data_IF_410118668988
#
_entry.id   IF_410118668988
#
_cell.length_a   1.000
_cell.length_b   1.000
_cell.length_c   1.000
_cell.angle_alpha   90.00
_cell.angle_beta   90.00
_cell.angle_gamma   90.00
#
_symmetry.space_group_name_H-M   'P 1'
#
loop_
_entity.id
_entity.type
_entity.pdbx_description
1 polymer ?
#
# COMPACT_ATOMS: atom_id res chain seq x y z
N UNK A 1 26.10 34.07 -4.53
CA UNK A 1 25.65 32.86 -3.88
C UNK A 1 25.64 31.90 -4.91
N UNK A 2 26.73 30.44 -4.26
CA UNK A 2 26.53 29.71 -4.82
C UNK A 2 26.62 28.66 -3.85
N UNK A 3 25.43 27.79 -4.39
CA UNK A 3 24.92 26.44 -3.76
C UNK A 3 26.18 25.31 -3.93
N UNK A 4 25.68 24.94 -2.34
CA UNK A 4 26.88 23.40 -2.21
C UNK A 4 26.81 22.63 -3.11
N UNK A 5 27.98 22.19 -3.73
CA UNK A 5 27.77 20.78 -4.35
C UNK A 5 26.75 19.76 -3.90
N UNK A 6 26.71 19.47 -2.38
CA UNK A 6 25.85 18.50 -2.32
C UNK A 6 24.27 18.48 -2.11
N UNK A 7 24.48 19.88 -2.30
CA UNK A 7 22.45 20.21 -2.87
C UNK A 7 22.62 20.23 -4.53
N UNK A 8 23.69 20.61 -5.49
CA UNK A 8 23.30 20.03 -6.76
C UNK A 8 23.44 18.76 -6.92
N UNK A 9 24.11 17.85 -6.16
CA UNK A 9 24.14 16.47 -6.32
C UNK A 9 22.50 16.30 -5.60
N UNK A 10 22.06 16.82 -5.14
CA UNK A 10 20.55 16.23 -4.50
C UNK A 10 19.60 16.03 -5.62
N UNK A 11 19.84 17.54 -5.94
CA UNK A 11 18.57 18.04 -7.45
C UNK A 11 18.36 16.89 -8.62
N UNK A 12 20.16 16.67 -8.70
CA UNK A 12 20.26 15.70 -9.84
C UNK A 12 20.05 14.64 -9.66
N UNK A 13 20.11 14.11 -8.19
CA UNK A 13 19.98 12.61 -7.84
C UNK A 13 17.85 12.69 -7.96
N UNK A 14 17.47 13.25 -7.82
CA UNK A 14 15.46 13.78 -7.69
C UNK A 14 15.29 13.76 -9.24
N UNK A 15 16.42 14.35 -9.90
CA UNK A 15 15.72 14.65 -11.09
C UNK A 15 15.63 13.35 -12.29
N UNK A 16 16.92 12.43 -11.60
CA UNK A 16 17.28 11.14 -12.24
C UNK A 16 15.91 10.49 -11.86
N UNK A 17 15.26 10.18 -10.93
CA UNK A 17 13.77 9.55 -10.35
C UNK A 17 12.56 10.08 -11.31
N UNK A 18 12.56 11.28 -11.33
CA UNK A 18 11.81 12.26 -12.20
C UNK A 18 11.59 11.16 -13.77
N UNK A 19 13.06 11.23 -14.00
CA UNK A 19 13.23 10.97 -15.60
C UNK A 19 12.87 9.66 -16.28
N UNK A 20 12.87 8.53 -14.75
CA UNK A 20 12.79 7.22 -14.80
C UNK A 20 10.91 7.21 -14.25
N UNK A 21 10.48 7.96 -14.06
CA UNK A 21 8.90 8.40 -13.54
C UNK A 21 8.20 8.56 -15.19
N UNK A 22 9.28 9.44 -15.81
CA UNK A 22 8.28 10.03 -17.17
C UNK A 22 8.36 8.82 -18.21
N UNK A 23 9.83 8.25 -17.79
CA UNK A 23 9.86 7.39 -18.86
C UNK A 23 9.06 6.08 -18.33
N UNK A 24 8.72 5.96 -17.63
CA UNK A 24 7.86 4.52 -16.63
C UNK A 24 6.38 5.18 -17.81
N UNK A 25 6.17 6.06 -17.80
CA UNK A 25 4.46 6.76 -18.34
C UNK A 25 4.57 6.72 -19.73
N UNK A 26 6.17 7.04 -20.77
CA UNK A 26 6.03 7.04 -21.82
C UNK A 26 6.20 8.48 -22.47
N UNK A 27 6.06 9.41 -21.28
CA UNK A 27 6.15 11.01 -21.19
C UNK A 27 7.27 11.66 -21.24
N UNK A 28 8.30 10.91 -21.89
CA UNK A 28 10.12 11.26 -22.18
C UNK A 28 10.12 13.08 -22.27
N UNK A 29 10.94 13.32 -21.58
CA UNK A 29 11.08 14.86 -21.85
C UNK A 29 10.31 15.80 -21.34
N UNK A 30 8.86 15.02 -20.80
CA UNK A 30 7.70 16.23 -20.86
C UNK A 30 7.16 16.66 -19.14
N UNK A 31 8.55 17.66 -18.58
CA UNK A 31 8.88 17.43 -17.10
C UNK A 31 7.45 18.68 -16.44
N UNK A 32 6.82 19.16 -17.32
CA UNK A 32 5.37 19.66 -17.27
C UNK A 32 4.55 18.61 -16.30
N UNK A 33 4.35 17.04 -16.45
CA UNK A 33 3.63 16.17 -15.51
C UNK A 33 4.45 15.95 -14.67
N UNK A 34 5.79 16.02 -14.66
CA UNK A 34 6.39 15.60 -12.78
C UNK A 34 6.14 16.76 -12.27
N UNK A 35 6.01 17.60 -12.42
CA UNK A 35 5.52 19.21 -11.94
C UNK A 35 4.11 19.99 -12.61
N UNK A 36 3.42 19.85 -11.26
CA UNK A 36 2.07 20.37 -10.94
C UNK A 36 1.71 21.17 -10.00
N UNK A 37 2.21 22.68 -10.18
CA UNK A 37 2.00 23.57 -9.09
C UNK A 37 1.12 22.79 -7.65
N UNK A 38 1.33 23.07 -6.66
CA UNK A 38 1.20 22.71 -5.57
C UNK A 38 0.60 20.97 -5.47
N UNK A 39 0.87 20.15 -6.13
CA UNK A 39 0.54 18.72 -6.20
C UNK A 39 1.03 17.91 -5.14
N UNK A 40 1.94 18.67 -4.80
CA UNK A 40 2.93 17.14 -3.56
C UNK A 40 3.52 16.72 -3.94
N UNK A 41 3.56 16.03 -5.19
CA UNK A 41 4.73 14.89 -6.08
C UNK A 41 6.24 15.15 -5.63
N UNK A 42 6.82 16.32 -5.84
CA UNK A 42 7.87 16.29 -5.28
C UNK A 42 8.62 15.71 -4.34
N UNK A 43 7.75 16.02 -3.19
CA UNK A 43 7.74 15.19 -1.51
C UNK A 43 8.01 13.83 -1.77
N UNK A 44 7.07 13.35 -2.95
CA UNK A 44 7.07 11.38 -2.83
C UNK A 44 8.16 11.47 -3.81
N UNK A 45 8.82 11.86 -4.70
CA UNK A 45 10.10 11.63 -5.34
C UNK A 45 11.26 11.71 -4.72
N UNK A 46 10.84 12.58 -3.61
CA UNK A 46 11.66 12.90 -2.68
C UNK A 46 12.04 11.81 -1.42
N UNK A 47 10.94 10.89 -1.28
CA UNK A 47 11.04 9.88 -0.53
C UNK A 47 11.34 8.65 -1.20
N UNK A 48 10.71 8.58 -2.63
CA UNK A 48 10.79 7.20 -3.16
C UNK A 48 12.68 7.17 -3.65
N UNK A 49 13.44 9.01 -3.75
CA UNK A 49 14.87 8.60 -4.26
C UNK A 49 15.38 8.37 -3.25
N UNK A 50 15.34 8.85 -1.67
CA UNK A 50 15.65 7.92 -0.16
C UNK A 50 15.22 6.44 -0.55
N UNK A 51 14.45 6.25 -0.29
CA UNK A 51 14.36 4.50 -0.53
C UNK A 51 14.66 3.81 -1.44
N UNK A 52 15.26 4.42 -2.59
CA UNK A 52 15.77 3.57 -3.47
C UNK A 52 17.33 3.38 -3.13
N UNK A 53 17.90 4.41 -2.55
CA UNK A 53 19.07 4.52 -2.11
C UNK A 53 19.99 3.96 -0.73
N UNK A 54 18.15 3.20 -0.15
CA UNK A 54 18.48 2.60 0.99
C UNK A 54 17.93 0.51 0.78
N UNK A 55 17.64 0.60 -0.22
CA UNK A 55 17.26 -0.74 -1.01
C UNK A 55 18.09 -0.89 -1.92
N UNK A 56 18.07 -0.52 -2.79
CA UNK A 56 18.89 -0.35 -4.22
C UNK A 56 20.48 -0.31 -4.47
N UNK A 57 21.23 -0.17 -3.34
CA UNK A 57 22.69 -0.70 -3.45
C UNK A 57 23.22 -2.11 -3.99
N UNK A 58 22.14 -2.95 -3.73
CA UNK A 58 22.73 -4.46 -3.96
C UNK A 58 23.02 -4.87 -2.37
N UNK A 59 22.57 -3.98 -1.43
CA UNK A 59 23.34 -4.79 0.24
C UNK A 59 22.34 -4.88 0.51
N UNK A 60 21.93 -5.91 1.69
CA UNK A 60 20.76 -5.85 2.43
C UNK A 60 20.57 -4.89 3.44
N UNK A 61 19.72 -4.58 3.27
CA UNK A 61 19.19 -2.91 4.33
C UNK A 61 18.65 -3.65 5.48
N UNK A 62 19.26 -3.04 6.61
CA UNK A 62 18.60 -3.67 8.37
C UNK A 62 17.33 -3.46 8.41
N UNK A 63 16.48 -2.63 7.06
CA UNK A 63 15.18 -1.71 7.07
C UNK A 63 14.55 -2.19 6.20
N UNK A 64 14.57 -3.06 5.20
CA UNK A 64 13.58 -4.16 4.55
C UNK A 64 13.80 -5.41 5.40
N UNK A 65 12.49 -6.53 4.30
CA UNK A 65 12.74 -8.02 5.31
C UNK A 65 13.76 -8.44 4.65
N UNK A 66 14.29 -9.60 5.27
CA UNK A 66 15.36 -10.47 5.02
C UNK A 66 15.18 -11.13 3.67
N UNK A 67 16.37 -11.07 2.88
CA UNK A 67 16.34 -11.33 1.34
C UNK A 67 15.20 -11.12 0.23
N UNK A 68 15.30 -9.68 0.86
CA UNK A 68 14.33 -8.87 -0.86
C UNK A 68 15.78 -9.32 -2.07
N UNK A 69 15.17 -8.91 -3.34
CA UNK A 69 15.55 -9.22 -4.27
C UNK A 69 15.67 -7.58 -4.88
N UNK A 70 16.35 -7.42 -5.48
CA UNK A 70 16.58 -6.07 -7.20
C UNK A 70 15.21 -5.89 -7.22
N UNK A 71 14.19 -6.94 -7.65
CA UNK A 71 12.99 -7.17 -8.18
C UNK A 71 11.81 -6.43 -7.44
N UNK A 72 12.06 -6.92 -6.06
CA UNK A 72 11.16 -6.31 -5.02
C UNK A 72 11.22 -4.49 -4.57
N UNK A 73 12.60 -4.27 -5.52
CA UNK A 73 12.52 -3.19 -5.19
C UNK A 73 12.22 -2.19 -6.28
N UNK A 74 12.73 -2.76 -7.93
CA UNK A 74 11.66 -2.61 -9.00
C UNK A 74 10.59 -2.15 -8.82
N UNK A 75 10.05 -3.52 -8.03
CA UNK A 75 7.89 -3.43 -7.72
C UNK A 75 7.70 -2.29 -6.62
N UNK A 76 8.68 -1.75 -5.53
CA UNK A 76 8.85 -0.63 -4.84
C UNK A 76 8.68 0.80 -6.01
N UNK A 77 9.55 0.70 -6.78
CA UNK A 77 9.66 1.87 -7.57
C UNK A 77 8.63 2.25 -8.45
N UNK A 78 7.93 0.67 -8.94
CA UNK A 78 7.00 1.05 -10.03
C UNK A 78 5.64 1.57 -9.18
N UNK A 79 5.18 0.52 -8.00
CA UNK A 79 3.89 0.94 -7.37
C UNK A 79 3.91 2.49 -6.44
N UNK A 80 5.22 3.10 -6.13
CA UNK A 80 5.84 4.10 -5.63
C UNK A 80 4.77 5.53 -7.19
N UNK A 81 5.31 5.12 -8.30
CA UNK A 81 5.07 5.54 -9.34
C UNK A 81 3.34 5.60 -9.62
N UNK A 82 3.06 4.46 -9.41
CA UNK A 82 1.25 5.26 -9.57
C UNK A 82 0.88 5.58 -8.67
N UNK A 83 1.11 5.70 -7.14
CA UNK A 83 0.74 6.30 -6.33
C UNK A 83 1.00 7.82 -6.88
N UNK A 84 2.42 8.31 -7.56
CA UNK A 84 2.58 9.53 -7.65
C UNK A 84 1.29 9.87 -9.22
N UNK A 85 1.10 8.77 -10.25
CA UNK A 85 0.59 8.95 -10.86
C UNK A 85 -0.91 9.16 -10.64
N UNK A 86 -1.44 8.32 -9.73
CA UNK A 86 -3.17 8.27 -8.97
C UNK A 86 -3.19 10.07 -8.27
N UNK A 87 -2.06 10.48 -7.73
CA UNK A 87 -2.09 12.22 -7.07
C UNK A 87 -2.39 11.83 -5.86
N UNK A 88 -2.50 10.91 -5.02
CA UNK A 88 -2.72 10.11 -3.57
C UNK A 88 -1.64 11.21 -2.72
N UNK A 89 -1.26 12.47 -3.32
CA UNK A 89 -0.31 13.25 -1.98
C UNK A 89 -0.89 14.33 -1.72
N UNK A 90 -2.09 14.93 -2.12
CA UNK A 90 -2.94 16.49 -2.21
C UNK A 90 -4.27 15.82 -1.20
N UNK A 91 -5.15 15.12 -1.17
CA UNK A 91 -5.84 14.66 -0.26
C UNK A 91 -5.62 13.16 0.43
N UNK A 92 -4.98 12.80 0.51
CA UNK A 92 -3.94 12.03 1.55
C UNK A 92 -2.81 12.37 2.18
N UNK A 93 -2.63 12.99 3.36
CA UNK A 93 -1.44 13.39 4.07
C UNK A 93 -0.20 13.34 3.66
N UNK A 94 0.47 12.36 3.12
CA UNK A 94 1.62 12.25 2.22
C UNK A 94 2.17 10.75 3.70
N UNK A 95 1.75 11.16 4.76
CA UNK A 95 1.75 10.34 6.02
C UNK A 95 1.68 8.85 5.40
N UNK A 96 0.87 8.68 4.73
CA UNK A 96 -0.22 7.25 4.48
C UNK A 96 1.04 6.42 3.68
N UNK A 97 1.91 7.65 2.34
CA UNK A 97 2.99 7.31 1.37
C UNK A 97 4.04 6.20 2.32
N UNK A 98 4.43 7.00 3.28
CA UNK A 98 5.24 6.64 4.48
C UNK A 98 5.65 5.42 4.66
N UNK A 99 4.10 4.36 4.82
CA UNK A 99 3.86 3.31 5.21
C UNK A 99 4.50 2.29 4.11
N UNK A 100 4.76 2.85 3.20
CA UNK A 100 5.35 1.57 2.24
C UNK A 100 6.96 1.23 2.38
N UNK A 101 7.55 2.36 2.80
CA UNK A 101 9.23 2.30 3.27
C UNK A 101 9.77 3.08 4.04
N UNK A 102 9.15 3.56 4.75
CA UNK A 102 9.72 4.81 5.30
C UNK A 102 10.49 4.30 7.13
N UNK A 103 11.26 4.69 7.40
CA UNK A 103 11.69 4.21 9.37
C UNK A 103 12.10 3.44 9.07
N UNK A 104 11.91 2.59 10.24
CA UNK A 104 12.74 1.20 10.59
C UNK A 104 11.55 0.29 10.12
N UNK A 105 12.28 -0.81 9.55
CA UNK A 105 11.66 -2.41 9.80
C UNK A 105 9.89 -2.48 9.73
N UNK A 106 9.79 -2.60 11.21
CA UNK A 106 8.85 -2.52 12.01
C UNK A 106 7.36 -1.59 11.24
N UNK A 107 7.76 -0.78 10.64
CA UNK A 107 6.89 0.67 10.73
C UNK A 107 6.47 0.94 9.59
N UNK A 108 6.76 0.47 8.37
CA UNK A 108 6.82 -0.49 7.38
C UNK A 108 6.24 -1.30 6.56
N UNK A 109 5.66 -1.64 5.28
CA UNK A 109 5.26 -2.55 4.62
C UNK A 109 6.20 -3.43 4.14
N UNK A 110 7.11 -2.81 3.47
CA UNK A 110 8.76 -3.02 2.91
C UNK A 110 9.72 -3.50 3.94
N UNK A 111 9.42 -3.40 4.94
CA UNK A 111 9.87 -4.12 6.16
C UNK A 111 9.40 -5.80 6.67
N UNK A 112 8.33 -6.21 6.20
CA UNK A 112 7.58 -7.73 6.08
C UNK A 112 7.84 -8.01 5.06
N UNK A 113 8.29 -9.13 4.89
CA UNK A 113 8.09 -10.06 3.59
C UNK A 113 6.22 -11.08 3.11
N UNK A 114 5.72 -10.56 4.07
CA UNK A 114 4.62 -11.73 3.94
C UNK A 114 3.67 -10.28 3.75
N UNK A 115 3.76 -9.18 4.66
CA UNK A 115 2.89 -8.01 3.81
C UNK A 115 3.60 -7.05 2.89
N UNK A 116 4.71 -7.21 2.76
CA UNK A 116 5.02 -6.84 1.54
C UNK A 116 4.29 -7.54 0.00
N UNK A 117 4.67 -8.61 0.05
CA UNK A 117 4.14 -9.38 -1.14
C UNK A 117 2.55 -9.38 -1.45
N UNK A 118 1.57 -9.53 -0.03
CA UNK A 118 0.32 -9.56 -0.44
C UNK A 118 0.24 -8.03 -0.57
N UNK A 119 0.40 -7.04 -0.51
CA UNK A 119 0.43 -5.80 -0.83
C UNK A 119 0.84 -4.84 -2.50
N UNK A 120 1.87 -6.23 -3.10
CA UNK A 120 2.33 -5.85 -4.07
C UNK A 120 1.69 -6.69 -5.08
N UNK A 121 1.58 -7.55 -4.95
CA UNK A 121 0.37 -8.53 -6.24
C UNK A 121 -0.67 -8.01 -5.49
N UNK A 122 -1.30 -7.51 -4.42
CA UNK A 122 -3.14 -6.83 -4.29
C UNK A 122 -2.78 -5.80 -5.49
N UNK A 123 -1.54 -4.63 -5.44
CA UNK A 123 -1.76 -3.59 -5.86
C UNK A 123 -1.97 -3.87 -7.63
N UNK A 124 -0.46 -4.62 -7.84
CA UNK A 124 -0.46 -4.65 -9.52
C UNK A 124 -1.98 -5.95 -10.18
N UNK A 125 -2.74 -6.29 -9.10
CA UNK A 125 -3.91 -7.00 -9.45
C UNK A 125 -4.93 -5.74 -10.29
N UNK A 126 -4.76 -4.41 -9.10
CA UNK A 126 -5.85 -3.02 -9.27
C UNK A 126 -5.12 -2.76 -10.80
N UNK A 127 -4.03 -2.40 -10.43
CA UNK A 127 -3.16 -1.13 -11.55
C UNK A 127 -3.08 -2.10 -12.86
N UNK A 128 -2.53 -3.00 -12.87
CA UNK A 128 -2.32 -3.78 -14.64
C UNK A 128 -3.45 -3.78 -15.44
N UNK A 129 -4.41 -3.81 -15.05
CA UNK A 129 -5.85 -4.21 -16.00
C UNK A 129 -6.21 -2.46 -16.46
N UNK A 130 -5.60 -1.88 -15.35
CA UNK A 130 -6.10 -0.35 -15.63
C UNK A 130 -5.24 0.12 -16.25
N UNK A 131 -4.23 0.52 -16.39
CA UNK A 131 -3.13 0.27 -17.48
C UNK A 131 -3.17 0.20 -18.57
N UNK A 132 -3.61 -1.12 -19.16
CA UNK A 132 -3.47 -2.00 -20.18
C UNK A 132 -5.14 -1.18 -20.94
N UNK A 133 -6.15 -1.08 -19.68
CA UNK A 133 -7.39 -0.44 -20.69
C UNK A 133 -6.81 1.23 -21.28
N UNK A 134 -6.03 1.84 -20.00
CA UNK A 134 -6.13 2.92 -20.24
C UNK A 134 -4.96 3.15 -21.72
N UNK A 135 -4.34 2.28 -22.05
CA UNK A 135 -2.77 2.40 -22.99
C UNK A 135 -4.35 2.26 -24.23
N UNK A 136 -4.90 1.22 -24.02
CA UNK A 136 -5.67 0.93 -25.44
C UNK A 136 -6.52 2.17 -25.94
N UNK A 137 -7.12 2.57 -24.82
CA UNK A 137 -8.61 3.49 -24.88
C UNK A 137 -7.92 5.37 -25.19
N UNK A 138 -6.69 5.35 -24.99
CA UNK A 138 -6.05 6.43 -24.48
C UNK A 138 -4.68 6.88 -24.86
N UNK A 139 -4.38 6.41 -26.48
CA UNK A 139 -3.09 6.30 -27.03
C UNK A 139 -2.38 7.64 -26.79
N UNK A 140 -0.98 7.90 -26.60
CA UNK A 140 -0.26 9.35 -26.34
C UNK A 140 -0.30 9.91 -28.10
N UNK A 141 -0.63 10.54 -27.84
CA UNK A 141 -0.79 11.57 -29.44
C UNK A 141 0.36 12.26 -29.27
N UNK A 142 1.44 12.35 -29.54
CA UNK A 142 2.46 13.50 -29.61
C UNK A 142 2.66 14.24 -30.89
N UNK A 143 1.46 14.48 -31.89
CA UNK A 143 1.27 15.62 -32.67
C UNK A 143 0.06 16.39 -31.83
N UNK A 144 -0.27 15.92 -30.80
CA UNK A 144 -1.46 17.01 -30.34
C UNK A 144 -0.93 18.41 -30.17
N UNK A 145 -1.78 19.30 -30.31
CA UNK A 145 -1.81 20.61 -30.12
C UNK A 145 -1.53 21.32 -28.76
N UNK A 146 -2.47 20.07 -27.71
CA UNK A 146 -2.26 20.67 -26.71
C UNK A 146 -1.55 19.04 -25.97
N UNK A 147 -0.23 18.46 -25.51
CA UNK A 147 -0.01 17.23 -25.46
C UNK A 147 -0.02 17.29 -23.82
N UNK A 148 0.69 18.47 -23.02
CA UNK A 148 0.07 18.54 -21.67
C UNK A 148 -1.62 18.19 -21.08
N UNK A 149 -2.21 18.52 -22.00
CA UNK A 149 -3.61 18.69 -21.44
C UNK A 149 -4.44 17.29 -21.95
N UNK A 150 -3.65 16.68 -23.18
CA UNK A 150 -3.96 15.35 -23.11
C UNK A 150 -3.63 13.86 -22.54
N UNK A 151 -2.24 14.33 -21.81
CA UNK A 151 -1.37 13.27 -20.50
C UNK A 151 -2.53 13.78 -19.64
N UNK A 152 -2.78 15.12 -18.82
CA UNK A 152 -3.48 14.94 -18.03
C UNK A 152 -4.37 14.30 -17.81
N UNK A 153 -5.38 14.60 -19.12
CA UNK A 153 -6.85 13.62 -19.18
C UNK A 153 -6.34 12.24 -19.20
N UNK A 154 -5.59 11.51 -19.62
CA UNK A 154 -4.61 10.39 -19.61
C UNK A 154 -4.81 9.77 -17.86
N UNK A 155 -4.25 11.03 -17.61
CA UNK A 155 -3.85 9.85 -16.33
C UNK A 155 -4.94 10.43 -15.15
N UNK A 156 -6.02 11.48 -15.54
CA UNK A 156 -7.36 11.22 -14.34
C UNK A 156 -8.43 10.48 -14.80
N UNK A 157 -7.93 9.98 -15.95
CA UNK A 157 -8.71 8.65 -16.32
C UNK A 157 -7.78 6.82 -15.44
N UNK A 158 -7.52 7.12 -15.40
CA UNK A 158 -5.94 6.51 -14.94
C UNK A 158 -6.20 6.41 -12.93
N UNK A 159 -5.83 7.58 -12.64
CA UNK A 159 -6.54 7.80 -11.34
C UNK A 159 -8.33 7.05 -11.08
N UNK A 160 -9.20 7.63 -11.85
CA UNK A 160 -10.59 7.06 -11.48
C UNK A 160 -10.67 5.86 -11.57
N UNK A 161 -9.85 5.36 -12.42
CA UNK A 161 -10.07 3.60 -12.58
C UNK A 161 -9.30 2.82 -11.07
N UNK A 162 -8.19 3.19 -11.08
CA UNK A 162 -7.35 2.80 -9.24
C UNK A 162 -7.38 3.60 -8.28
N UNK A 163 -7.84 4.66 -7.86
CA UNK A 163 -7.71 5.55 -6.42
C UNK A 163 -8.19 4.81 -5.49
N UNK A 164 -9.65 4.05 -5.60
CA UNK A 164 -10.01 3.67 -4.67
C UNK A 164 -9.95 2.27 -4.64
N UNK A 165 -9.21 1.36 -5.27
CA UNK A 165 -8.72 0.26 -4.61
C UNK A 165 -6.71 0.40 -4.25
N UNK A 166 -6.56 1.46 -4.50
CA UNK A 166 -4.95 1.07 -4.14
C UNK A 166 -4.69 2.12 -3.04
N UNK A 167 -6.30 2.91 -2.37
CA UNK A 167 -6.23 3.32 -1.59
C UNK A 167 -6.72 2.55 -0.24
N UNK A 168 -7.70 1.71 -0.44
CA UNK A 168 -8.41 0.17 0.40
C UNK A 168 -6.90 -0.53 0.52
N UNK A 169 -6.69 -0.98 -0.23
CA UNK A 169 -4.86 -1.53 -0.42
C UNK A 169 -3.92 -1.05 1.16
N UNK A 170 -3.81 0.22 0.78
CA UNK A 170 -3.26 0.90 2.13
C UNK A 170 -3.13 1.26 2.80
N UNK A 171 -4.73 1.18 3.22
CA UNK A 171 -5.33 0.82 4.52
C UNK A 171 -5.50 -0.83 5.40
N UNK A 172 -5.80 -1.16 4.34
CA UNK A 172 -5.92 -2.75 4.48
C UNK A 172 -4.30 -3.11 5.60
N UNK A 173 -3.63 -3.13 4.61
CA UNK A 173 -2.00 -3.26 4.59
C UNK A 173 -1.36 -2.47 6.15
N UNK A 174 -2.20 -1.18 6.75
CA UNK A 174 -1.92 -0.58 7.54
C UNK A 174 -2.15 -1.25 8.40
N UNK A 175 -3.42 -1.58 8.51
CA UNK A 175 -3.98 -2.50 9.59
C UNK A 175 -3.30 -3.71 10.39
N UNK A 176 -2.72 -4.44 9.02
CA UNK A 176 -2.17 -5.69 9.09
C UNK A 176 -0.56 -5.14 9.88
N UNK A 177 -0.06 -4.26 9.46
CA UNK A 177 0.81 -4.12 10.31
C UNK A 177 0.81 -3.56 11.90
N UNK A 178 -0.20 -2.92 11.83
CA UNK A 178 -0.43 -2.80 13.27
C UNK A 178 -1.14 -4.16 13.79
N UNK A 179 -1.19 -4.62 13.47
CA UNK A 179 -1.58 -6.44 14.12
C UNK A 179 -0.49 -7.02 14.30
N UNK A 180 0.51 -6.84 13.33
CA UNK A 180 2.10 -7.64 13.44
C UNK A 180 2.91 -6.88 14.50
N UNK A 181 2.51 -5.46 14.66
CA UNK A 181 3.19 -4.51 15.96
C UNK A 181 2.49 -4.89 17.10
N UNK A 182 1.51 -5.37 17.13
CA UNK A 182 0.77 -5.81 18.88
C UNK A 182 0.68 -7.39 19.08
N UNK A 183 1.39 -7.89 17.83
CA UNK A 183 1.35 -9.83 18.06
C UNK A 183 1.56 -9.96 20.14
N UNK A 184 2.26 -9.04 20.41
CA UNK A 184 2.73 -9.78 21.77
C UNK A 184 2.20 -9.09 23.20
N UNK A 185 0.60 -8.70 22.37
CA UNK A 185 -0.32 -7.96 23.29
C UNK A 185 -1.77 -8.74 22.67
N UNK A 186 -1.97 -9.99 23.38
CA UNK A 186 -3.40 -10.06 22.90
C UNK A 186 -4.54 -10.00 23.42
N UNK A 187 -4.91 -8.81 24.21
CA UNK A 187 -5.38 -8.55 25.10
C UNK A 187 -6.14 -7.51 24.17
N UNK A 188 -5.41 -6.54 23.72
CA UNK A 188 -5.22 -5.38 22.61
C UNK A 188 -5.92 -5.77 21.42
N UNK A 189 -5.36 -6.92 20.75
CA UNK A 189 -6.09 -7.31 19.40
C UNK A 189 -7.14 -8.26 19.87
N UNK A 190 -7.27 -8.88 20.97
CA UNK A 190 -8.54 -9.23 21.17
C UNK A 190 -10.14 -8.30 21.29
N UNK A 191 -9.15 -7.21 21.88
CA UNK A 191 -10.04 -5.99 21.93
C UNK A 191 -10.21 -5.23 20.85
N UNK A 192 -9.81 -5.42 20.10
CA UNK A 192 -9.75 -4.63 19.00
C UNK A 192 -10.85 -5.31 17.80
N UNK A 193 -10.36 -6.71 18.30
CA UNK A 193 -11.47 -8.02 16.98
C UNK A 193 -13.02 -7.65 17.94
N UNK A 194 -13.11 -7.54 18.79
CA UNK A 194 -14.81 -7.16 19.46
C UNK A 194 -14.85 -6.35 18.82
N UNK A 195 -14.86 -5.30 19.30
CA UNK A 195 -15.10 -3.71 18.68
C UNK A 195 -15.35 -4.29 17.33
N UNK A 196 -14.55 -4.83 16.59
CA UNK A 196 -14.78 -4.87 14.62
C UNK A 196 -16.46 -5.81 14.77
N UNK A 197 -15.95 -6.87 15.34
CA UNK A 197 -17.17 -7.80 15.33
C UNK A 197 -18.26 -7.03 15.87
N UNK A 198 -18.75 -6.24 16.85
CA UNK A 198 -19.74 -5.20 17.43
C UNK A 198 -20.30 -4.22 16.48
N UNK A 199 -18.65 -3.93 15.67
CA UNK A 199 -19.84 -2.77 14.75
C UNK A 199 -20.03 -3.09 13.20
N UNK A 200 -20.70 -4.29 13.36
CA UNK A 200 -21.11 -4.82 12.34
C UNK A 200 -22.69 -4.59 12.24
N UNK A 201 -23.01 -3.77 10.99
CA UNK A 201 -24.33 -3.32 10.93
C UNK A 201 -25.02 -4.59 10.07
N UNK A 202 -25.63 -5.25 10.50
CA UNK A 202 -27.23 -6.25 9.75
C UNK A 202 -27.79 -5.59 8.84
N UNK A 203 -28.16 -4.51 8.93
CA UNK A 203 -29.58 -3.77 8.10
C UNK A 203 -29.20 -3.08 6.82
N UNK A 204 -27.99 -3.28 6.74
CA UNK A 204 -27.40 -2.79 5.29
C UNK A 204 -27.58 -4.28 4.35
N UNK A 205 -28.13 -3.65 3.10
CA UNK A 205 -27.95 -4.83 2.11
C UNK A 205 -27.01 -5.77 1.59
N UNK A 206 -25.76 -4.96 1.75
CA UNK A 206 -24.87 -5.46 1.59
C UNK A 206 -23.70 -6.61 2.50
N UNK A 207 -24.71 -6.89 3.83
CA UNK A 207 -24.48 -7.67 4.50
C UNK A 207 -25.35 -9.40 4.21
N UNK A 208 -26.25 -9.26 4.10
CA UNK A 208 -26.71 -10.52 3.09
C UNK A 208 -25.51 -11.02 2.09
N UNK A 209 -24.76 -10.10 1.95
CA UNK A 209 -23.79 -10.65 0.65
C UNK A 209 -23.09 -12.99 0.60
N UNK A 210 -23.35 -13.46 -0.22
CA UNK A 210 -22.83 -14.56 0.47
C UNK A 210 -21.57 -14.79 0.88
N UNK A 211 -20.36 -13.54 0.48
CA UNK A 211 -19.07 -13.24 0.66
C UNK A 211 -18.53 -13.01 2.07
N UNK A 212 -19.98 -12.13 2.57
CA UNK A 212 -19.91 -11.23 3.39
C UNK A 212 -20.23 -12.37 4.65
N UNK A 213 -21.02 -13.34 4.37
CA UNK A 213 -21.33 -14.35 5.22
C UNK A 213 -20.43 -15.33 5.95
N UNK A 214 -19.67 -15.77 4.65
CA UNK A 214 -18.89 -16.82 4.86
C UNK A 214 -17.73 -16.22 5.44
N UNK A 215 -16.91 -15.37 4.72
CA UNK A 215 -15.51 -14.49 6.17
C UNK A 215 -16.26 -14.02 6.93
N UNK A 216 -17.35 -13.64 7.48
CA UNK A 216 -17.97 -13.26 8.65
C UNK A 216 -18.33 -13.89 9.78
N UNK A 217 -18.03 -15.31 9.14
CA UNK A 217 -18.88 -16.59 9.92
C UNK A 217 -20.02 -16.81 10.81
N UNK A 218 -20.75 -15.60 9.62
CA UNK A 218 -22.39 -15.27 9.73
C UNK A 218 -23.26 -16.80 9.40
N UNK A 219 -23.88 -17.33 10.57
CA UNK A 219 -24.79 -18.75 9.73
C UNK A 219 -25.58 -17.63 8.99
N UNK A 220 -26.49 -18.34 8.02
CA UNK A 220 -27.37 -18.24 7.14
C UNK A 220 -28.61 -18.25 7.53
N UNK A 221 -28.70 -19.86 8.48
CA UNK A 221 -29.80 -20.54 9.11
C UNK A 221 -30.22 -20.30 10.89
N UNK A 222 -29.47 -19.76 11.44
CA UNK A 222 -29.62 -19.10 12.69
C UNK A 222 -30.84 -17.52 12.60
N UNK A 223 -32.10 -18.25 12.53
CA UNK A 223 -33.21 -18.07 12.74
C UNK A 223 -33.04 -17.85 14.34
N UNK A 224 -32.77 -16.82 14.95
CA UNK A 224 -33.58 -16.61 16.18
C UNK A 224 -33.03 -17.59 17.59
N UNK A 225 -31.70 -18.49 17.21
CA UNK A 225 -31.52 -19.02 18.59
C UNK A 225 -29.65 -18.74 18.62
N UNK A 226 -29.24 -17.25 19.25
CA UNK A 226 -27.77 -17.47 19.77
C UNK A 226 -27.22 -18.25 20.64
N UNK A 227 -26.04 -18.71 20.69
CA UNK A 227 -26.11 -19.77 21.63
C UNK A 227 -26.69 -21.47 21.55
N UNK A 228 -25.94 -22.32 20.79
CA UNK A 228 -25.58 -23.22 21.28
C UNK A 228 -24.03 -23.65 21.77
N UNK A 229 -24.43 -23.68 22.73
CA UNK A 229 -22.84 -24.03 23.76
C UNK A 229 -22.22 -24.97 22.50
N UNK A 230 -20.64 -24.21 22.78
CA UNK A 230 -19.87 -24.90 22.62
C UNK A 230 -19.49 -26.39 23.51
N UNK A 231 -20.10 -27.62 23.02
CA UNK A 231 -19.54 -29.14 24.35
C UNK A 231 -18.37 -28.42 24.90
N UNK A 232 -18.13 -28.68 26.24
CA UNK A 232 -17.23 -28.35 27.32
C UNK A 232 -16.81 -30.14 26.75
N UNK A 233 -15.61 -30.18 26.59
CA UNK A 233 -15.09 -31.16 26.38
C UNK A 233 -14.35 -31.26 27.81
N UNK A 234 -14.95 -32.07 28.60
CA UNK A 234 -14.42 -32.37 29.88
C UNK A 234 -13.50 -34.03 29.71
N UNK A 235 -12.21 -33.36 30.55
CA UNK A 235 -11.05 -34.17 30.97
C UNK A 235 -10.38 -34.56 29.72
N UNK A 236 -8.70 -34.06 29.39
CA UNK A 236 -7.80 -34.49 30.93
C UNK A 236 -6.45 -33.71 30.82
N UNK A 237 -6.68 -32.77 31.57
CA UNK A 237 -5.28 -32.16 32.40
C UNK A 237 -5.03 -33.00 33.11
N UNK A 238 -3.89 -34.20 32.77
CA UNK A 238 -2.93 -34.42 33.93
C UNK A 238 -2.20 -34.07 34.62
N UNK A 239 -2.73 -33.98 36.24
CA UNK A 239 -1.66 -33.38 37.41
C UNK A 239 -0.36 -33.79 36.72
N UNK A 240 0.58 -32.50 37.35
CA UNK A 240 1.91 -32.78 38.42
C UNK A 240 2.75 -31.27 38.40
N UNK A 241 2.90 -30.65 38.85
CA UNK A 241 4.12 -30.14 39.34
C UNK A 241 3.72 -29.26 40.38
N UNK A 242 3.83 -29.92 41.70
CA UNK A 242 3.49 -29.56 43.20
C UNK A 242 4.25 -30.77 44.07
N UNK A 243 5.72 -29.76 43.89
CA UNK A 243 6.66 -30.26 45.19
C UNK A 243 7.96 -29.60 45.35
N UNK A 244 7.83 -28.26 45.97
CA UNK A 244 8.70 -28.04 46.98
C UNK A 244 9.24 -28.86 47.98
N UNK A 245 10.31 -29.15 48.42
CA UNK A 245 11.34 -29.37 49.64
C UNK A 245 12.17 -28.74 48.94
#
# INVERSE_FOLDING_TARGET
MGEEKSEIQHYLDVMDVIDEYLQYLEYDGIYAMADTPNDGKEDLFLYLKKWLKTFGDGKESTKAFDGYEQLDVDDLKNICFDFVRAKIGKSYDGKSFRHIADGQRKNHFFGDAKIWKDFADTHFSIVSPAVKKINSEYPIDYNSENIEASLSNRDAKFRDEVLEGIAHNLEEHQTDLGYLREADKPLDLGTSARKAIDSIQQGPKNFSQPEVLERGGFNPNTNGNAYQEIPRRNSVVGTKLASRN
#
